data_IF_264034060241
#
_entry.id   IF_264034060241
#
_cell.length_a   1.000
_cell.length_b   1.000
_cell.length_c   1.000
_cell.angle_alpha   90.00
_cell.angle_beta   90.00
_cell.angle_gamma   90.00
#
_symmetry.space_group_name_H-M   'P 1'
#
loop_
_entity.id
_entity.type
_entity.pdbx_description
1 polymer ?
#
# COMPACT_ATOMS: atom_id res chain seq x y z
N UNK A 1 -5.15 -3.90 -0.22
CA UNK A 1 -4.63 -4.64 -0.90
C UNK A 1 -4.46 -4.23 -2.03
N UNK A 2 -3.52 -4.18 -2.91
CA UNK A 2 -3.12 -3.92 -4.43
C UNK A 2 -3.51 -4.44 -5.43
N UNK A 3 -4.04 -4.50 -6.72
CA UNK A 3 -4.12 -5.07 -7.99
C UNK A 3 -3.14 -5.11 -9.01
N UNK A 4 -2.26 -5.79 -9.71
CA UNK A 4 -1.51 -6.02 -10.46
C UNK A 4 -2.09 -4.90 -11.54
N UNK A 5 -1.65 -4.19 -12.74
CA UNK A 5 -2.16 -3.22 -13.69
C UNK A 5 -3.02 -4.36 -14.18
N UNK A 6 -2.83 -5.12 -14.80
CA UNK A 6 -3.67 -6.01 -15.98
C UNK A 6 -4.94 -6.42 -15.11
N UNK A 7 -4.64 -6.88 -13.85
CA UNK A 7 -6.00 -7.40 -12.79
C UNK A 7 -7.15 -5.73 -12.72
N UNK A 8 -6.17 -5.02 -12.50
CA UNK A 8 -7.13 -3.52 -12.07
C UNK A 8 -7.88 -3.56 -13.36
N UNK A 9 -7.39 -3.38 -15.16
CA UNK A 9 -7.77 -3.21 -16.01
C UNK A 9 -8.72 -4.28 -16.75
N UNK A 10 -8.64 -5.18 -15.93
CA UNK A 10 -9.71 -6.42 -16.29
C UNK A 10 -11.23 -6.07 -15.74
N UNK A 11 -10.54 -6.22 -14.51
CA UNK A 11 -11.71 -5.64 -13.05
C UNK A 11 -12.69 -4.18 -13.72
N UNK A 12 -11.73 -2.94 -14.79
CA UNK A 12 -12.38 -1.73 -14.54
C UNK A 12 -13.58 -1.97 -16.12
N UNK A 13 -12.52 -3.24 -16.52
CA UNK A 13 -12.91 -3.00 -18.22
C UNK A 13 -14.66 -3.74 -18.24
N UNK A 14 -14.71 -4.60 -16.82
CA UNK A 14 -16.16 -5.06 -16.35
C UNK A 14 -16.91 -3.35 -16.67
N UNK A 15 -16.46 -2.31 -15.97
CA UNK A 15 -17.14 -1.60 -15.71
C UNK A 15 -17.33 -0.51 -16.76
N UNK A 16 -17.00 -0.98 -18.26
CA UNK A 16 -17.07 0.16 -19.42
C UNK A 16 -16.08 0.90 -19.22
N UNK A 17 -14.83 0.85 -18.56
CA UNK A 17 -13.95 1.59 -18.81
C UNK A 17 -12.84 1.11 -20.24
N UNK A 18 -12.38 2.29 -20.99
CA UNK A 18 -11.78 1.70 -21.89
C UNK A 18 -10.36 1.95 -21.88
N UNK A 19 -9.98 0.43 -21.57
CA UNK A 19 -8.58 0.14 -20.86
C UNK A 19 -7.93 -0.67 -22.24
N UNK A 20 -6.93 0.00 -22.16
CA UNK A 20 -5.71 -0.73 -23.21
C UNK A 20 -5.68 -2.03 -22.91
N UNK A 21 -5.41 -2.86 -24.08
CA UNK A 21 -5.25 -4.51 -24.66
C UNK A 21 -3.81 -4.58 -23.97
N UNK A 22 -4.07 -5.81 -23.14
CA UNK A 22 -2.64 -6.65 -23.11
C UNK A 22 -2.53 -7.96 -22.66
N UNK A 23 -1.90 -8.82 -22.68
CA UNK A 23 -1.49 -10.16 -22.79
C UNK A 23 -0.80 -10.39 -21.52
N UNK A 24 -1.14 -11.11 -20.87
CA UNK A 24 -0.08 -11.57 -19.40
C UNK A 24 1.07 -12.13 -19.83
N UNK A 25 2.47 -12.44 -19.57
CA UNK A 25 3.33 -13.36 -19.62
C UNK A 25 4.38 -13.83 -18.76
N UNK A 26 4.38 -14.70 -18.55
CA UNK A 26 5.03 -15.01 -17.43
C UNK A 26 6.51 -15.66 -17.31
N UNK A 27 7.09 -15.41 -19.03
CA UNK A 27 8.25 -15.75 -19.50
C UNK A 27 8.15 -15.47 -20.79
N UNK A 28 9.69 -15.02 -21.42
CA UNK A 28 9.83 -14.72 -22.83
C UNK A 28 9.16 -15.25 -23.45
N UNK A 29 8.88 -16.38 -23.97
CA UNK A 29 8.14 -17.34 -24.93
C UNK A 29 6.85 -16.69 -25.22
N UNK A 30 6.20 -16.92 -23.81
CA UNK A 30 4.57 -16.45 -23.79
C UNK A 30 5.03 -14.63 -24.44
N UNK A 31 5.68 -13.73 -23.82
CA UNK A 31 5.82 -12.21 -24.16
C UNK A 31 5.92 -12.19 -25.67
N UNK A 32 6.99 -12.95 -26.18
CA UNK A 32 7.00 -13.49 -28.03
C UNK A 32 5.67 -13.78 -28.97
N UNK A 33 4.73 -14.64 -28.03
CA UNK A 33 3.87 -15.32 -28.25
C UNK A 33 2.49 -13.79 -28.53
N UNK A 34 2.48 -13.18 -27.33
CA UNK A 34 1.78 -12.43 -26.99
C UNK A 34 1.64 -10.80 -27.88
N UNK A 35 2.89 -10.60 -28.59
CA UNK A 35 3.84 -9.79 -29.44
C UNK A 35 2.73 -10.14 -30.42
N UNK A 36 3.36 -11.37 -31.03
CA UNK A 36 2.82 -11.54 -32.42
C UNK A 36 1.40 -11.57 -32.58
N UNK A 37 0.13 -11.96 -31.37
CA UNK A 37 -1.24 -12.00 -31.45
C UNK A 37 -1.50 -10.58 -31.46
N UNK A 38 -0.40 -9.47 -31.08
CA UNK A 38 -0.73 -7.96 -30.92
C UNK A 38 -0.89 -7.23 -31.85
N UNK A 39 -0.01 -8.20 -32.94
CA UNK A 39 -0.09 -7.57 -34.88
C UNK A 39 1.02 -7.76 -35.41
N UNK A 40 2.18 -7.83 -34.50
CA UNK A 40 3.73 -7.88 -34.47
C UNK A 40 4.72 -6.82 -34.82
N UNK A 41 4.21 -5.77 -34.73
CA UNK A 41 4.69 -4.56 -35.46
C UNK A 41 5.79 -3.80 -34.08
N UNK A 42 4.64 -3.36 -32.62
CA UNK A 42 4.87 -2.44 -32.07
C UNK A 42 4.39 -3.10 -30.62
N UNK A 43 5.03 -3.21 -29.59
CA UNK A 43 4.01 -3.18 -28.21
C UNK A 43 5.06 -2.54 -27.36
N UNK A 44 4.21 -2.94 -26.14
CA UNK A 44 4.92 -2.25 -24.56
C UNK A 44 5.22 -3.47 -23.63
N UNK A 45 6.04 -3.66 -23.09
CA UNK A 45 5.95 -4.16 -22.33
C UNK A 45 6.41 -3.93 -20.40
N UNK A 46 5.32 -4.54 -19.84
CA UNK A 46 5.15 -3.43 -18.55
C UNK A 46 5.34 -4.66 -17.27
N UNK A 47 6.21 -4.58 -16.95
CA UNK A 47 7.01 -4.91 -15.50
C UNK A 47 5.50 -4.85 -14.71
N UNK A 48 4.62 -5.88 -14.06
CA UNK A 48 3.80 -6.12 -12.85
C UNK A 48 4.43 -6.51 -11.51
N UNK A 49 4.34 -4.79 -10.88
CA UNK A 49 4.62 -4.58 -9.51
C UNK A 49 3.52 -4.10 -9.22
N UNK A 50 3.50 -4.12 -7.75
CA UNK A 50 2.97 -2.78 -7.16
C UNK A 50 3.02 -1.68 -6.38
N UNK A 51 4.01 -0.93 -7.29
CA UNK A 51 4.93 0.26 -7.42
C UNK A 51 4.18 0.94 -8.43
N UNK A 52 5.01 2.30 -8.67
CA UNK A 52 4.52 2.94 -9.47
C UNK A 52 5.84 3.46 -9.94
N UNK A 53 5.91 4.02 -10.53
CA UNK A 53 7.17 5.23 -11.31
C UNK A 53 7.94 4.04 -11.84
N UNK A 54 7.11 2.68 -12.64
CA UNK A 54 7.82 1.40 -13.16
C UNK A 54 8.51 1.85 -14.64
N UNK A 55 8.03 3.13 -15.44
CA UNK A 55 8.62 3.47 -16.60
C UNK A 55 10.48 4.10 -16.50
N UNK A 56 10.22 5.03 -15.11
CA UNK A 56 11.72 5.45 -15.15
C UNK A 56 12.82 4.55 -14.39
N UNK A 57 12.25 3.39 -13.73
CA UNK A 57 13.04 2.80 -13.05
C UNK A 57 13.35 1.64 -14.37
N UNK A 58 12.64 1.40 -15.62
CA UNK A 58 12.74 0.61 -16.85
C UNK A 58 12.41 -0.48 -16.50
N UNK A 59 11.44 -0.51 -16.37
CA UNK A 59 10.19 -1.71 -15.90
C UNK A 59 9.44 -1.52 -17.11
N UNK A 60 9.15 -0.26 -18.26
CA UNK A 60 8.21 -0.34 -19.26
C UNK A 60 9.68 -0.15 -20.29
N UNK A 61 8.96 -0.79 -21.20
CA UNK A 61 9.56 -1.24 -22.48
C UNK A 61 9.09 -1.17 -24.04
N UNK A 62 9.19 -0.05 -25.25
CA UNK A 62 8.28 -0.02 -26.43
C UNK A 62 9.68 -1.39 -26.62
N UNK A 63 9.00 -2.37 -27.55
CA UNK A 63 9.69 -3.26 -28.71
C UNK A 63 8.64 -3.28 -29.85
N UNK A 64 9.62 -3.72 -30.78
CA UNK A 64 9.37 -3.74 -32.23
C UNK A 64 9.72 -5.00 -32.70
N UNK A 65 9.97 -6.22 -32.22
CA UNK A 65 10.27 -7.30 -32.84
C UNK A 65 9.65 -8.57 -31.52
N UNK A 66 9.54 -9.70 -32.41
CA UNK A 66 9.48 -10.87 -31.80
C UNK A 66 10.43 -10.80 -30.39
N UNK A 67 11.71 -11.01 -31.16
CA UNK A 67 12.74 -11.30 -30.22
C UNK A 67 13.41 -10.51 -29.35
N UNK A 68 12.74 -9.49 -29.16
CA UNK A 68 13.15 -7.92 -28.64
C UNK A 68 12.04 -8.27 -27.29
N UNK A 69 10.81 -8.64 -27.86
CA UNK A 69 9.82 -8.91 -26.70
C UNK A 69 10.28 -10.07 -25.93
N UNK A 70 10.82 -10.97 -26.76
CA UNK A 70 11.40 -12.23 -25.72
C UNK A 70 12.64 -11.84 -24.73
N UNK A 71 13.33 -11.02 -25.14
CA UNK A 71 14.48 -10.19 -24.11
C UNK A 71 14.28 -9.83 -23.27
N UNK A 72 13.37 -8.83 -23.46
CA UNK A 72 12.68 -7.90 -22.64
C UNK A 72 12.06 -8.01 -21.31
N UNK A 73 11.22 -9.44 -21.84
CA UNK A 73 10.84 -10.47 -20.66
C UNK A 73 11.58 -10.44 -19.97
N UNK A 74 12.43 -11.65 -20.24
CA UNK A 74 13.63 -12.62 -19.72
C UNK A 74 14.83 -11.77 -18.88
N UNK A 75 14.72 -10.36 -19.44
CA UNK A 75 15.40 -8.95 -18.50
C UNK A 75 14.82 -9.07 -16.77
N UNK A 76 12.97 -8.58 -17.45
CA UNK A 76 12.56 -8.59 -16.62
C UNK A 76 12.05 -8.96 -15.55
N UNK A 77 11.63 -10.28 -16.16
CA UNK A 77 11.09 -11.28 -14.94
C UNK A 77 11.95 -12.42 -13.67
N UNK A 78 12.00 -12.79 -12.82
CA UNK A 78 12.97 -13.05 -11.83
C UNK A 78 13.77 -12.09 -11.31
N UNK A 79 13.40 -10.97 -11.49
CA UNK A 79 14.58 -9.56 -11.09
C UNK A 79 13.94 -8.60 -9.81
N UNK A 80 14.00 -8.38 -9.41
CA UNK A 80 13.72 -7.31 -8.51
C UNK A 80 13.89 -5.54 -9.41
N UNK A 81 12.20 -5.14 -9.18
CA UNK A 81 12.37 -3.38 -10.20
C UNK A 81 12.28 -2.65 -8.78
N UNK A 82 13.22 -1.72 -8.57
CA UNK A 82 13.02 -0.54 -7.61
C UNK A 82 13.16 0.91 -8.42
N UNK A 83 11.75 0.95 -7.91
CA UNK A 83 11.09 2.47 -8.03
C UNK A 83 11.37 3.24 -6.85
N UNK A 84 10.83 4.66 -6.92
CA UNK A 84 11.04 5.99 -6.00
C UNK A 84 9.93 5.79 -5.18
N UNK A 85 8.95 4.60 -4.87
CA UNK A 85 8.18 4.30 -4.29
C UNK A 85 8.59 2.53 -3.79
N UNK A 86 9.83 2.18 -3.83
CA UNK A 86 9.96 0.86 -3.34
C UNK A 86 10.79 1.26 -2.43
N UNK A 87 11.51 0.40 -1.51
CA UNK A 87 13.03 0.06 -0.49
C UNK A 87 13.68 -0.39 -1.86
N UNK A 88 14.92 -0.53 -0.82
CA UNK A 88 16.14 -0.84 -1.73
C UNK A 88 16.39 -1.91 -1.96
N UNK A 89 15.41 -3.07 -1.78
CA UNK A 89 15.02 -4.37 -2.43
C UNK A 89 14.28 -4.54 -3.52
N UNK A 90 13.51 -3.56 -3.85
CA UNK A 90 12.46 -3.91 -5.04
C UNK A 90 11.82 -4.53 -5.00
N UNK A 91 10.80 -4.33 -5.54
CA UNK A 91 9.70 -5.66 -5.61
C UNK A 91 10.02 -6.46 -6.68
N UNK A 92 8.95 -7.39 -6.59
CA UNK A 92 9.67 -9.40 -7.06
C UNK A 92 8.54 -9.08 -8.73
N UNK A 93 9.62 -8.91 -10.09
CA UNK A 93 8.64 -9.10 -11.37
C UNK A 93 8.55 -10.45 -11.63
N UNK A 94 7.44 -11.10 -10.91
CA UNK A 94 7.33 -12.57 -11.73
C UNK A 94 6.51 -12.20 -12.79
N UNK A 95 5.66 -11.78 -13.42
CA UNK A 95 5.27 -11.47 -15.22
C UNK A 95 5.31 -9.81 -15.36
N UNK A 96 5.09 -9.80 -16.88
CA UNK A 96 4.63 -8.82 -17.37
C UNK A 96 4.04 -8.82 -18.42
N UNK A 97 3.23 -7.59 -18.75
CA UNK A 97 1.94 -6.99 -19.72
C UNK A 97 2.19 -6.56 -21.04
N UNK A 98 2.30 -7.24 -21.80
CA UNK A 98 2.42 -6.96 -23.45
C UNK A 98 1.27 -6.23 -23.86
N UNK A 99 1.29 -5.02 -24.40
CA UNK A 99 0.52 -3.84 -24.05
C UNK A 99 0.21 -3.71 -25.90
N UNK A 100 -0.82 -3.75 -26.45
CA UNK A 100 -1.08 -2.62 -27.57
C UNK A 100 0.05 -1.48 -27.39
N UNK A 101 0.71 -0.68 -28.71
CA UNK A 101 1.40 0.33 -28.65
C UNK A 101 0.04 1.74 -28.46
N UNK A 102 -0.33 2.25 -27.91
CA UNK A 102 -1.34 3.40 -28.18
C UNK A 102 -0.86 4.72 -28.69
N UNK A 103 0.34 4.97 -29.22
CA UNK A 103 1.08 5.99 -29.80
C UNK A 103 0.50 6.01 -31.69
N UNK A 104 0.58 7.12 -32.17
CA UNK A 104 0.28 8.58 -31.55
C UNK A 104 -1.07 8.85 -30.70
N UNK A 105 -0.73 9.78 -29.63
CA UNK A 105 -1.45 10.23 -28.46
C UNK A 105 -1.81 11.99 -28.75
N UNK A 106 -2.69 12.76 -28.27
CA UNK A 106 -3.11 13.68 -28.75
C UNK A 106 -2.77 14.70 -27.61
N UNK A 107 -3.35 13.94 -26.07
CA UNK A 107 -2.87 14.06 -25.05
C UNK A 107 -2.97 13.09 -24.05
N UNK A 108 -2.02 13.50 -23.12
CA UNK A 108 -2.53 12.59 -21.76
C UNK A 108 -2.92 13.00 -20.19
N UNK A 109 -4.12 12.58 -19.89
CA UNK A 109 -4.56 13.27 -18.96
C UNK A 109 -4.07 12.26 -17.74
N UNK A 110 -4.57 12.78 -16.61
CA UNK A 110 -5.28 12.32 -15.57
C UNK A 110 -6.20 11.89 -14.41
N UNK A 111 -6.16 11.07 -14.05
CA UNK A 111 -7.57 11.01 -13.22
C UNK A 111 -7.53 9.59 -12.48
N UNK A 112 -8.16 10.09 -10.52
CA UNK A 112 -7.97 9.42 -9.98
C UNK A 112 -8.99 9.88 -9.10
N UNK A 113 -9.18 8.75 -7.99
CA UNK A 113 -9.90 8.86 -7.09
C UNK A 113 -9.39 8.43 -5.52
N UNK A 114 -9.94 8.83 -4.81
CA UNK A 114 -9.25 8.47 -2.86
C UNK A 114 -11.15 8.71 -2.27
N UNK A 115 -10.93 8.30 -1.35
CA UNK A 115 -11.70 8.72 0.28
C UNK A 115 -11.07 9.62 0.69
N UNK A 116 -11.39 10.75 0.85
CA UNK A 116 -10.58 12.23 1.50
C UNK A 116 -11.19 11.74 2.70
N UNK A 117 -10.39 11.84 3.48
CA UNK A 117 -10.51 11.99 5.34
C UNK A 117 -11.14 13.17 5.97
N UNK A 118 -10.62 14.39 5.46
CA UNK A 118 -11.60 15.46 5.59
C UNK A 118 -12.47 15.76 5.36
N UNK A 119 -13.02 15.64 3.57
CA UNK A 119 -13.98 15.54 3.34
C UNK A 119 -15.25 14.39 3.64
N UNK A 120 -14.57 13.58 4.39
CA UNK A 120 -15.38 12.13 4.53
C UNK A 120 -16.14 11.71 3.31
N UNK A 121 -15.57 11.71 1.84
CA UNK A 121 -16.44 11.35 0.63
C UNK A 121 -15.49 11.19 0.04
N UNK A 122 -15.85 10.31 -1.35
CA UNK A 122 -14.84 9.87 -2.41
C UNK A 122 -14.85 11.11 -3.09
N UNK A 123 -13.81 11.21 -3.45
CA UNK A 123 -13.21 12.99 -4.43
C UNK A 123 -12.19 12.39 -5.42
N UNK A 124 -12.46 13.02 -6.77
CA UNK A 124 -12.34 12.46 -8.07
C UNK A 124 -11.24 13.70 -7.97
N UNK A 125 -10.51 13.55 -8.37
CA UNK A 125 -9.21 14.29 -9.08
C UNK A 125 -8.55 14.07 -10.63
N UNK A 126 -8.91 15.06 -11.36
CA UNK A 126 -8.09 14.84 -12.90
C UNK A 126 -7.49 16.40 -13.13
N UNK A 127 -6.44 15.99 -14.07
CA UNK A 127 -5.67 17.13 -14.62
C UNK A 127 -5.48 16.83 -15.95
N UNK A 128 -4.93 17.81 -16.74
CA UNK A 128 -4.51 17.99 -17.88
C UNK A 128 -2.87 17.90 -18.15
N UNK A 129 -2.17 17.22 -16.78
CA UNK A 129 -0.83 16.98 -16.48
C UNK A 129 -1.12 15.45 -16.50
N UNK A 130 -0.79 14.78 -17.78
CA UNK A 130 -1.17 13.35 -17.60
C UNK A 130 0.46 12.70 -18.28
N UNK A 131 0.96 11.40 -17.27
CA UNK A 131 2.03 10.58 -17.48
C UNK A 131 3.27 11.25 -16.99
N UNK A 132 3.04 12.04 -15.82
CA UNK A 132 3.82 12.64 -14.74
C UNK A 132 3.44 12.04 -13.09
N UNK A 133 4.43 12.53 -12.38
CA UNK A 133 3.85 12.11 -10.84
C UNK A 133 2.96 13.65 -10.56
N UNK A 134 1.76 12.83 -9.96
CA UNK A 134 0.21 13.87 -9.81
C UNK A 134 1.13 14.61 -8.48
N UNK A 135 1.80 14.19 -7.61
CA UNK A 135 2.43 14.56 -6.15
C UNK A 135 3.10 15.96 -6.81
N UNK A 136 3.58 15.56 -7.56
CA UNK A 136 4.45 17.06 -7.75
C UNK A 136 3.08 18.09 -7.97
N UNK A 137 2.75 18.11 -9.65
CA UNK A 137 1.84 18.69 -10.34
C UNK A 137 1.00 18.93 -8.89
N UNK A 138 0.62 18.39 -7.55
CA UNK A 138 -0.13 19.05 -6.61
C UNK A 138 0.32 20.21 -5.62
N UNK A 139 1.69 20.06 -5.80
CA UNK A 139 2.14 20.75 -4.92
C UNK A 139 3.05 22.02 -5.63
N UNK A 140 3.29 22.00 -6.88
CA UNK A 140 3.93 22.75 -7.64
C UNK A 140 2.75 23.93 -8.61
N UNK A 141 1.77 22.91 -8.71
CA UNK A 141 0.98 23.73 -9.57
C UNK A 141 -0.79 23.40 -9.64
N UNK A 142 -1.20 23.32 -7.89
CA UNK A 142 -2.65 22.98 -7.72
C UNK A 142 -3.91 23.33 -8.24
N UNK A 143 -3.83 24.04 -9.35
CA UNK A 143 -4.45 24.75 -9.86
C UNK A 143 -4.88 24.23 -11.03
N UNK A 144 -4.16 23.26 -11.38
CA UNK A 144 -4.35 22.21 -12.44
C UNK A 144 -4.99 21.01 -12.34
N UNK A 145 -5.34 21.47 -10.90
CA UNK A 145 -5.91 19.68 -10.30
C UNK A 145 -7.01 19.55 -10.11
N UNK A 146 -7.95 19.52 -11.45
CA UNK A 146 -9.60 19.49 -10.88
C UNK A 146 -10.60 18.13 -9.99
N UNK A 147 -10.88 18.85 -9.16
CA UNK A 147 -11.87 18.11 -7.66
C UNK A 147 -13.33 18.19 -7.72
N UNK A 148 -13.78 16.54 -7.81
CA UNK A 148 -15.35 16.45 -7.27
C UNK A 148 -15.44 15.87 -6.39
N UNK A 149 -16.19 16.48 -4.94
CA UNK A 149 -16.69 16.13 -4.40
C UNK A 149 -17.96 15.06 -4.51
N UNK A 150 -17.97 13.60 -4.23
CA UNK A 150 -18.93 12.70 -4.40
C UNK A 150 -20.10 12.79 -2.98
N UNK A 151 -21.12 13.17 -3.07
CA UNK A 151 -22.17 13.28 -2.33
C UNK A 151 -22.71 11.91 -2.25
N UNK A 152 -22.47 10.75 -1.25
CA UNK A 152 -22.65 9.40 -1.37
C UNK A 152 -24.31 9.06 -0.99
N UNK A 153 -25.00 9.81 -1.08
CA UNK A 153 -26.61 9.97 -1.16
C UNK A 153 -27.12 9.87 -2.86
N UNK A 154 -26.18 10.37 -3.53
CA UNK A 154 -26.80 10.85 -4.67
C UNK A 154 -25.75 10.40 -5.78
N UNK A 155 -24.59 9.76 -5.55
CA UNK A 155 -23.56 9.44 -5.76
C UNK A 155 -23.27 10.26 -7.36
N UNK A 156 -22.33 10.19 -7.93
CA UNK A 156 -21.26 10.72 -9.01
C UNK A 156 -22.69 11.30 -9.99
N UNK A 157 -23.20 12.35 -10.18
CA UNK A 157 -23.90 13.22 -11.29
C UNK A 157 -23.03 13.14 -12.47
N UNK A 158 -23.89 12.96 -13.72
CA UNK A 158 -23.35 13.07 -15.23
C UNK A 158 -23.16 14.70 -15.42
N UNK A 159 -23.46 15.88 -14.84
CA UNK A 159 -23.22 17.10 -14.58
C UNK A 159 -21.50 17.01 -14.31
N UNK A 160 -21.37 16.36 -12.90
CA UNK A 160 -20.05 16.60 -12.48
C UNK A 160 -19.12 16.04 -13.22
N UNK A 161 -19.17 14.80 -13.53
CA UNK A 161 -18.19 14.48 -15.04
C UNK A 161 -17.84 15.26 -16.19
N UNK A 162 -19.44 15.98 -16.52
CA UNK A 162 -19.19 16.59 -17.58
C UNK A 162 -18.42 17.79 -17.56
N UNK A 163 -18.34 18.56 -16.26
CA UNK A 163 -17.88 19.71 -15.76
C UNK A 163 -16.21 19.54 -16.15
N UNK A 164 -16.12 18.19 -15.62
CA UNK A 164 -14.48 17.97 -15.54
C UNK A 164 -13.74 17.89 -16.86
N UNK A 165 -14.66 17.14 -17.96
CA UNK A 165 -14.84 17.05 -18.97
C UNK A 165 -14.14 18.31 -19.54
N UNK A 166 -14.90 19.60 -19.50
CA UNK A 166 -15.03 21.02 -20.48
C UNK A 166 -13.43 21.48 -19.79
N UNK A 167 -13.17 20.97 -18.10
CA UNK A 167 -11.77 21.91 -17.39
C UNK A 167 -10.66 21.19 -17.92
N UNK A 168 -10.98 19.55 -18.14
CA UNK A 168 -10.05 18.91 -19.26
C UNK A 168 -9.78 19.38 -20.61
N UNK A 169 -10.47 20.36 -21.33
CA UNK A 169 -10.21 20.59 -22.43
C UNK A 169 -11.33 19.75 -23.70
N UNK A 170 -12.18 18.64 -23.02
CA UNK A 170 -12.56 17.86 -23.95
C UNK A 170 -13.59 17.89 -24.75
N UNK A 171 -14.18 17.87 -26.22
CA UNK A 171 -14.88 18.23 -26.86
C UNK A 171 -16.03 17.10 -27.32
N UNK A 172 -17.04 17.52 -28.02
CA UNK A 172 -17.63 16.78 -28.54
C UNK A 172 -18.11 15.34 -28.12
N UNK A 173 -17.72 14.47 -28.66
CA UNK A 173 -17.72 13.23 -28.26
C UNK A 173 -16.71 12.91 -27.54
N UNK A 174 -16.14 13.37 -27.12
CA UNK A 174 -14.92 12.71 -25.69
C UNK A 174 -15.60 13.00 -24.42
N UNK A 175 -16.34 14.56 -24.32
CA UNK A 175 -17.21 14.96 -23.07
C UNK A 175 -18.10 13.60 -22.77
N UNK A 176 -18.74 12.83 -23.72
CA UNK A 176 -19.74 11.69 -23.64
C UNK A 176 -19.01 10.42 -23.23
N UNK A 177 -18.18 10.29 -23.69
CA UNK A 177 -16.95 8.98 -22.61
C UNK A 177 -16.45 9.25 -22.00
N UNK A 178 -15.76 10.25 -21.89
CA UNK A 178 -15.76 11.20 -19.79
C UNK A 178 -16.25 10.81 -19.25
N UNK A 179 -17.56 11.61 -19.31
CA UNK A 179 -18.89 11.01 -18.56
C UNK A 179 -19.12 9.72 -18.42
N UNK A 180 -18.91 8.54 -19.33
CA UNK A 180 -19.47 7.26 -19.12
C UNK A 180 -18.33 6.29 -18.21
N UNK A 181 -16.94 6.90 -18.49
CA UNK A 181 -15.61 6.51 -17.97
C UNK A 181 -16.08 6.69 -16.29
N UNK A 182 -16.16 8.46 -16.21
CA UNK A 182 -15.88 8.35 -14.83
C UNK A 182 -17.03 7.59 -14.17
N UNK A 183 -18.29 8.21 -14.59
CA UNK A 183 -19.54 7.06 -14.10
C UNK A 183 -18.93 5.68 -13.66
N UNK A 184 -18.75 5.26 -14.91
CA UNK A 184 -18.10 3.31 -14.45
C UNK A 184 -17.25 3.42 -13.40
N UNK A 185 -16.33 3.89 -13.60
CA UNK A 185 -15.00 4.23 -12.41
C UNK A 185 -15.71 4.45 -10.83
N UNK A 186 -16.52 5.43 -10.96
CA UNK A 186 -17.58 5.83 -9.63
C UNK A 186 -17.98 4.54 -9.06
N UNK A 187 -18.73 3.72 -10.06
CA UNK A 187 -19.32 2.49 -9.65
C UNK A 187 -18.50 0.97 -9.23
N UNK A 188 -17.46 1.14 -9.90
CA UNK A 188 -16.14 0.25 -9.70
C UNK A 188 -15.77 0.80 -8.35
N UNK A 189 -15.42 1.99 -7.81
CA UNK A 189 -15.08 2.27 -6.24
C UNK A 189 -15.93 2.00 -5.24
N UNK A 190 -16.81 2.33 -5.77
CA UNK A 190 -18.17 1.77 -4.47
C UNK A 190 -18.63 0.34 -3.94
N UNK A 191 -18.71 -0.23 -5.56
CA UNK A 191 -18.87 -1.83 -5.83
C UNK A 191 -17.83 -2.74 -5.21
N UNK A 192 -16.58 -2.32 -5.26
CA UNK A 192 -15.48 -2.71 -4.66
C UNK A 192 -14.89 -2.40 -3.73
N UNK A 193 -14.75 -1.89 -2.84
CA UNK A 193 -14.68 -0.53 -1.59
C UNK A 193 -13.20 -0.45 -2.43
N UNK A 194 -13.14 0.18 -3.34
CA UNK A 194 -11.85 1.49 -3.65
C UNK A 194 -11.04 1.93 -2.31
N UNK A 195 -10.21 1.86 -1.73
CA UNK A 195 -9.27 3.15 -1.47
C UNK A 195 -8.17 3.76 -2.26
N UNK A 196 -7.78 3.37 -3.60
CA UNK A 196 -7.34 4.16 -4.37
C UNK A 196 -7.92 3.28 -5.83
N UNK A 197 -7.89 4.86 -6.71
CA UNK A 197 -8.47 4.49 -8.31
C UNK A 197 -7.40 5.56 -8.80
N UNK A 198 -6.48 4.95 -9.90
CA UNK A 198 -5.81 5.72 -10.63
C UNK A 198 -5.46 5.25 -12.09
N UNK A 199 -6.26 6.46 -13.35
CA UNK A 199 -5.61 5.94 -14.78
C UNK A 199 -4.52 6.91 -14.63
N UNK A 200 -3.02 6.67 -14.82
CA UNK A 200 -1.90 7.79 -15.41
C UNK A 200 -1.35 6.93 -16.54
N UNK A 201 -1.51 7.43 -17.29
CA UNK A 201 -1.99 8.41 -18.06
C UNK A 201 -3.25 8.02 -18.86
N UNK A 202 -4.61 8.90 -18.57
CA UNK A 202 -6.13 8.87 -19.44
C UNK A 202 -5.30 9.46 -20.71
N UNK A 203 -4.98 8.78 -22.12
CA UNK A 203 -4.70 9.43 -23.59
C UNK A 203 -5.83 9.58 -24.30
N UNK A 204 -5.83 10.75 -24.72
CA UNK A 204 -7.01 10.95 -25.75
C UNK A 204 -5.83 10.93 -27.05
N UNK A 205 -6.86 9.43 -27.64
CA UNK A 205 -5.85 8.87 -29.48
C UNK A 205 -6.44 10.08 -30.30
N UNK A 206 -5.91 9.83 -31.19
CA UNK A 206 -5.77 11.11 -32.93
C UNK A 206 -6.95 10.41 -32.73
N UNK A 207 -7.92 9.41 -33.42
CA UNK A 207 -9.58 9.17 -33.53
C UNK A 207 -10.35 10.01 -32.63
N UNK A 208 -10.07 10.71 -31.54
CA UNK A 208 -10.63 11.10 -30.56
C UNK A 208 -11.74 10.37 -29.66
N UNK A 209 -11.07 9.18 -29.46
CA UNK A 209 -11.44 7.66 -28.28
C UNK A 209 -10.36 8.07 -26.99
N UNK A 210 -11.00 7.97 -26.24
CA UNK A 210 -10.07 8.20 -24.83
C UNK A 210 -9.74 6.26 -24.20
N UNK A 211 -8.40 6.28 -23.62
CA UNK A 211 -7.74 4.74 -23.78
C UNK A 211 -7.18 4.79 -22.32
N UNK A 212 -7.76 4.30 -21.17
CA UNK A 212 -7.02 4.16 -20.21
C UNK A 212 -5.85 2.98 -20.54
N UNK A 213 -4.83 4.16 -19.93
CA UNK A 213 -3.06 3.26 -20.60
C UNK A 213 -2.65 2.34 -19.22
N UNK A 214 -2.52 3.39 -18.21
CA UNK A 214 -2.07 2.16 -17.17
C UNK A 214 -3.28 2.09 -15.92
N UNK A 215 -3.42 1.49 -15.53
CA UNK A 215 -4.19 1.68 -13.75
C UNK A 215 -3.63 1.28 -12.77
N UNK A 216 -3.81 1.72 -11.80
CA UNK A 216 -3.62 1.47 -10.36
C UNK A 216 -4.57 1.13 -9.34
N UNK A 217 -4.96 0.50 -8.66
CA UNK A 217 -6.56 -0.05 -7.97
C UNK A 217 -5.95 -0.52 -6.90
N UNK A 218 -6.35 -0.02 -5.62
CA UNK A 218 -5.74 -0.52 -3.99
C UNK A 218 -7.44 -1.13 -3.51
N UNK A 219 -7.79 -1.95 -3.27
CA UNK A 219 -8.75 -2.72 -2.22
C UNK A 219 -8.68 -2.01 -1.02
N UNK A 220 -9.68 -1.84 0.05
CA UNK A 220 -10.05 -1.58 1.36
C UNK A 220 -9.13 -3.14 1.68
N UNK A 221 -8.59 -3.67 2.52
CA UNK A 221 -8.69 -4.50 3.05
C UNK A 221 -9.66 -5.36 4.05
N UNK A 222 -10.38 -4.71 4.91
CA UNK A 222 -11.27 -4.64 5.53
C UNK A 222 -12.34 -5.25 4.98
N UNK A 223 -12.30 -4.80 3.19
CA UNK A 223 -14.10 -5.45 3.10
C UNK A 223 -13.71 -6.62 1.81
N UNK A 224 -12.27 -7.34 2.08
CA UNK A 224 -12.46 -8.63 1.46
C UNK A 224 -13.15 -10.20 1.94
N UNK A 225 -13.51 -9.49 2.97
CA UNK A 225 -14.28 -10.67 3.34
C UNK A 225 -15.74 -11.36 2.60
N UNK A 226 -16.17 -9.87 1.82
CA UNK A 226 -17.25 -9.77 0.99
C UNK A 226 -17.08 -9.65 -0.51
N UNK A 227 -16.10 -9.53 -0.66
CA UNK A 227 -15.43 -10.06 -2.26
C UNK A 227 -14.35 -10.95 -2.11
N UNK A 228 -14.52 -11.85 -2.38
CA UNK A 228 -14.16 -13.52 -2.36
C UNK A 228 -13.18 -13.23 -3.87
N UNK A 229 -14.30 -13.11 -5.04
CA UNK A 229 -12.89 -13.37 -6.51
C UNK A 229 -12.04 -12.21 -6.18
N UNK A 230 -12.32 -11.17 -5.37
CA UNK A 230 -10.81 -9.49 -5.57
C UNK A 230 -9.72 -10.46 -4.38
N UNK A 231 -10.11 -10.99 -3.39
CA UNK A 231 -9.06 -11.32 -2.10
C UNK A 231 -8.22 -12.69 -2.88
N UNK A 232 -9.04 -13.38 -4.10
CA UNK A 232 -8.10 -14.67 -4.56
C UNK A 232 -7.09 -14.21 -5.80
N UNK A 233 -7.28 -12.33 -5.85
CA UNK A 233 -6.34 -11.83 -7.09
C UNK A 233 -5.17 -11.35 -6.15
N UNK A 234 -5.15 -11.52 -4.85
CA UNK A 234 -3.87 -11.42 -3.71
C UNK A 234 -2.68 -12.00 -4.23
N UNK A 235 -1.66 -10.77 -4.42
CA UNK A 235 0.30 -11.66 -5.02
C UNK A 235 0.71 -11.24 -3.47
N UNK A 236 1.25 -12.20 -2.49
CA UNK A 236 1.52 -12.02 -1.50
C UNK A 236 3.07 -11.80 -1.55
N UNK A 237 3.64 -11.91 -2.44
CA UNK A 237 4.82 -12.12 -3.11
C UNK A 237 5.37 -10.46 -3.26
N UNK A 238 4.08 -9.51 -3.45
CA UNK A 238 4.27 -7.86 -3.37
C UNK A 238 4.38 -7.11 -2.18
N UNK A 239 3.81 -8.55 -0.98
CA UNK A 239 3.13 -7.58 0.37
C UNK A 239 4.90 -7.51 1.42
N UNK A 240 4.71 -6.70 2.26
CA UNK A 240 5.87 -7.05 3.25
C UNK A 240 5.84 -8.29 4.05
N UNK A 241 7.12 -9.24 4.04
CA UNK A 241 6.70 -10.36 4.58
C UNK A 241 6.64 -10.26 6.32
N UNK A 242 6.59 -9.23 7.18
CA UNK A 242 6.28 -9.35 8.80
C UNK A 242 4.89 -8.93 8.38
N UNK A 243 4.72 -7.96 7.66
CA UNK A 243 3.02 -7.52 7.71
C UNK A 243 2.25 -8.78 7.20
N UNK A 244 2.57 -9.53 6.40
CA UNK A 244 1.53 -10.96 5.95
C UNK A 244 2.18 -12.00 7.33
N UNK A 245 3.26 -12.19 8.07
CA UNK A 245 3.39 -13.06 9.14
C UNK A 245 2.08 -12.64 10.09
N UNK A 246 2.30 -11.01 10.42
CA UNK A 246 1.55 -10.40 11.23
C UNK A 246 0.15 -10.84 11.44
N UNK A 247 -0.36 -10.94 9.56
CA UNK A 247 -1.90 -11.14 9.82
C UNK A 247 -2.17 -12.44 9.80
N UNK A 248 -1.63 -13.43 10.11
CA UNK A 248 -1.69 -14.58 10.10
C UNK A 248 -2.41 -15.02 11.58
N UNK A 249 -1.46 -14.35 12.65
CA UNK A 249 -1.63 -14.22 14.04
C UNK A 249 -2.56 -13.24 13.78
N UNK A 250 -3.25 -12.40 13.58
CA UNK A 250 -4.60 -11.85 13.78
C UNK A 250 -4.12 -9.95 14.61
N UNK A 251 -2.67 -9.68 14.48
CA UNK A 251 -1.77 -8.68 14.69
C UNK A 251 -1.69 -7.64 13.83
N UNK A 252 -2.05 -6.32 14.03
CA UNK A 252 -1.54 -4.92 13.37
C UNK A 252 -0.56 -4.54 13.22
N UNK A 253 0.46 -5.02 12.27
CA UNK A 253 1.86 -4.61 11.80
C UNK A 253 1.89 -3.93 10.70
N UNK A 254 2.28 -2.54 11.08
CA UNK A 254 3.41 -1.76 10.23
C UNK A 254 4.97 -1.43 9.71
N UNK A 255 5.59 -1.71 9.04
CA UNK A 255 7.27 -1.74 8.88
C UNK A 255 7.36 -0.43 9.30
N UNK A 256 8.46 0.39 9.64
CA UNK A 256 8.50 1.69 9.62
C UNK A 256 10.07 1.39 9.55
N UNK A 257 10.92 2.68 9.04
CA UNK A 257 12.32 2.75 9.03
C UNK A 257 12.75 3.48 10.11
N UNK A 258 13.28 2.40 11.05
CA UNK A 258 13.41 2.93 12.80
C UNK A 258 14.58 1.53 13.17
N UNK A 259 14.93 2.30 14.58
CA UNK A 259 15.46 1.37 15.42
C UNK A 259 14.99 0.76 16.66
N UNK A 260 13.54 1.21 16.89
CA UNK A 260 13.13 1.17 17.90
C UNK A 260 11.82 0.69 18.01
N UNK A 261 11.83 -1.10 18.03
CA UNK A 261 10.19 -1.88 18.01
C UNK A 261 9.28 -1.50 19.05
N UNK A 262 8.03 -1.35 18.57
CA UNK A 262 6.92 -0.86 19.49
C UNK A 262 6.06 -1.85 19.74
N UNK A 263 5.63 -2.52 20.39
CA UNK A 263 4.61 -3.47 20.93
C UNK A 263 3.60 -2.77 21.83
N UNK A 264 2.23 -2.54 21.59
CA UNK A 264 1.33 -1.80 22.33
C UNK A 264 0.19 -2.51 21.53
N UNK A 265 -1.10 -2.57 23.26
CA UNK A 265 -2.61 -2.97 23.08
C UNK A 265 -3.25 -1.29 22.76
N UNK A 266 -3.27 -1.22 21.56
CA UNK A 266 -4.44 -0.53 21.10
C UNK A 266 -4.13 0.72 20.47
N UNK A 267 -4.61 0.75 18.66
CA UNK A 267 -4.22 1.33 17.71
C UNK A 267 -3.61 3.01 18.20
N UNK A 268 -4.56 4.13 19.19
CA UNK A 268 -4.57 5.16 19.15
C UNK A 268 -3.16 5.14 19.99
N UNK A 269 -3.33 4.12 21.33
CA UNK A 269 -1.80 4.20 22.14
C UNK A 269 -0.59 3.74 21.42
N UNK A 270 -0.73 2.76 20.22
CA UNK A 270 0.39 2.80 19.38
C UNK A 270 1.28 4.05 18.92
N UNK A 271 -0.24 4.94 18.27
CA UNK A 271 0.36 5.94 17.24
C UNK A 271 1.16 7.16 18.42
N UNK A 272 0.47 7.09 19.81
CA UNK A 272 0.73 8.08 20.98
C UNK A 272 2.19 7.61 21.43
N UNK A 273 2.50 6.29 21.42
CA UNK A 273 3.84 5.74 21.60
C UNK A 273 4.83 6.20 20.31
N UNK A 274 4.44 6.37 19.85
CA UNK A 274 5.74 6.55 18.20
C UNK A 274 5.87 7.55 18.21
N UNK A 275 4.72 8.49 18.57
CA UNK A 275 4.62 10.34 18.28
C UNK A 275 6.04 10.29 19.90
N UNK A 276 5.73 9.71 20.77
CA UNK A 276 6.63 10.37 22.25
C UNK A 276 8.01 10.03 21.72
N UNK A 277 8.40 8.77 20.98
CA UNK A 277 9.29 8.22 20.95
C UNK A 277 9.98 9.04 20.07
N UNK A 278 9.77 9.68 18.83
CA UNK A 278 10.11 10.63 18.04
C UNK A 278 10.55 12.23 18.77
N UNK A 279 9.45 12.66 19.67
CA UNK A 279 9.51 13.74 20.48
C UNK A 279 10.93 13.56 21.40
N UNK A 280 11.24 12.66 21.75
CA UNK A 280 12.54 11.96 22.41
C UNK A 280 13.70 11.97 21.96
N UNK A 281 13.49 11.98 20.50
CA UNK A 281 14.41 11.56 19.53
C UNK A 281 15.12 10.77 18.86
N UNK A 282 13.75 9.66 19.26
CA UNK A 282 14.29 8.19 19.00
C UNK A 282 13.48 7.97 17.35
N UNK A 283 13.46 6.82 16.83
CA UNK A 283 13.13 6.26 15.50
C UNK A 283 12.23 5.11 15.66
N UNK A 284 10.75 5.22 15.71
CA UNK A 284 10.01 3.92 15.55
C UNK A 284 10.31 2.86 14.59
N UNK A 285 10.39 1.53 14.92
CA UNK A 285 10.84 0.77 13.59
C UNK A 285 9.53 -0.33 13.11
N UNK A 286 8.56 0.29 13.72
CA UNK A 286 7.02 -0.49 13.46
C UNK A 286 5.77 0.09 14.53
N UNK A 287 4.68 0.09 13.52
CA UNK A 287 4.08 0.40 14.33
C UNK A 287 3.36 -1.14 14.68
N UNK A 288 2.98 -1.34 16.05
CA UNK A 288 2.07 -2.84 16.30
C UNK A 288 1.36 -2.92 17.15
N UNK A 289 0.22 -3.38 17.25
CA UNK A 289 -1.29 -3.17 17.86
C UNK A 289 -1.13 -4.59 18.22
N UNK A 290 -1.49 -4.83 19.31
CA UNK A 290 -1.46 -6.75 19.46
C UNK A 290 -3.24 -6.98 19.99
N UNK A 291 -4.06 -5.65 20.02
CA UNK A 291 -5.53 -5.66 20.26
C UNK A 291 -5.57 -5.75 21.83
N UNK A 292 -7.07 -5.75 22.06
CA UNK A 292 -7.33 -5.70 23.51
C UNK A 292 -7.82 -7.48 23.35
N UNK A 293 -7.37 -8.53 22.93
CA UNK A 293 -7.97 -9.14 23.35
C UNK A 293 -6.62 -10.45 23.10
N UNK A 294 -5.42 -9.72 23.57
CA UNK A 294 -3.88 -10.42 22.76
C UNK A 294 -3.96 -11.60 23.82
N UNK A 295 -3.52 -12.78 23.39
CA UNK A 295 -3.33 -14.63 23.92
C UNK A 295 -1.88 -13.97 23.85
N UNK A 296 -1.37 -15.10 25.13
CA UNK A 296 0.13 -14.98 25.53
C UNK A 296 1.04 -15.71 23.81
N UNK A 297 0.15 -16.11 23.46
CA UNK A 297 0.77 -17.03 21.69
C UNK A 297 0.87 -15.42 20.58
N UNK A 298 -0.10 -14.67 20.64
CA UNK A 298 -0.33 -13.40 19.77
C UNK A 298 1.00 -12.37 20.71
N UNK A 299 1.49 -12.52 21.96
CA UNK A 299 2.68 -11.52 22.46
C UNK A 299 3.61 -12.31 22.04
N UNK A 300 3.83 -13.39 22.14
CA UNK A 300 5.18 -14.31 21.40
C UNK A 300 5.66 -13.59 20.20
N UNK A 301 4.49 -14.48 19.13
CA UNK A 301 4.83 -14.07 17.39
C UNK A 301 4.84 -12.18 17.53
N UNK A 302 4.13 -11.78 18.36
CA UNK A 302 5.07 -10.49 17.96
C UNK A 302 6.03 -9.99 18.36
N UNK A 303 6.39 -10.41 19.34
CA UNK A 303 7.90 -10.16 19.65
C UNK A 303 8.94 -10.77 18.80
N UNK A 304 8.27 -11.84 17.90
CA UNK A 304 9.60 -11.82 16.88
C UNK A 304 9.76 -11.80 16.07
N UNK A 305 8.36 -11.24 15.38
CA UNK A 305 8.25 -10.17 14.53
C UNK A 305 9.02 -8.76 14.72
N UNK A 306 9.35 -8.27 15.53
CA UNK A 306 9.67 -7.34 16.32
C UNK A 306 11.35 -7.69 15.40
N UNK A 307 11.41 -8.53 16.64
CA UNK A 307 13.65 -8.84 16.62
C UNK A 307 13.20 -9.68 15.01
N UNK A 308 12.57 -9.43 14.22
CA UNK A 308 13.47 -10.61 13.35
C UNK A 308 13.85 -9.23 12.47
N UNK A 309 13.45 -7.98 12.31
CA UNK A 309 14.01 -6.63 12.37
C UNK A 309 15.39 -6.59 12.83
N UNK A 310 16.55 -6.50 11.78
CA UNK A 310 18.13 -6.65 12.03
C UNK A 310 18.30 -4.76 12.65
N UNK A 311 17.21 -3.70 12.19
CA UNK A 311 17.80 -2.45 12.49
C UNK A 311 17.23 -2.19 13.71
N UNK A 312 16.22 -3.27 14.59
CA UNK A 312 15.83 -3.35 15.96
C UNK A 312 16.86 -3.21 17.07
N UNK A 313 17.14 -2.05 17.70
CA UNK A 313 18.36 -1.96 18.93
C UNK A 313 17.52 -1.76 20.29
N UNK A 314 16.24 -1.77 20.05
CA UNK A 314 15.75 -1.72 21.48
C UNK A 314 13.98 -2.12 21.57
N UNK A 315 13.51 -2.30 22.12
CA UNK A 315 11.82 -2.73 22.34
C UNK A 315 11.40 -1.96 23.47
N UNK A 316 10.37 -1.19 22.62
CA UNK A 316 9.31 -0.24 24.08
C UNK A 316 8.02 -1.17 23.96
N UNK A 317 7.30 -1.66 24.87
CA UNK A 317 6.04 -2.70 25.06
C UNK A 317 5.70 -1.56 26.08
N UNK A 318 4.29 -1.29 25.76
CA UNK A 318 3.44 0.09 25.89
C UNK A 318 1.93 -0.73 26.20
N UNK A 319 1.81 -1.18 27.00
CA UNK A 319 0.16 -1.89 27.50
C UNK A 319 -0.48 -0.97 28.35
N UNK A 320 -1.98 -0.66 28.17
CA UNK A 320 -2.95 -0.14 29.22
C UNK A 320 -3.84 -1.30 29.05
N UNK A 321 -3.67 -1.76 30.70
CA UNK A 321 -4.71 -2.86 31.07
C UNK A 321 -6.22 -2.37 31.27
N UNK A 322 -7.28 -2.81 30.16
CA UNK A 322 -8.53 -2.22 30.15
C UNK A 322 -9.19 -3.86 30.00
N UNK A 323 -9.50 -4.53 28.94
CA UNK A 323 -9.69 -5.76 28.61
C UNK A 323 -8.69 -6.60 28.64
N UNK A 324 -7.55 -5.64 28.64
CA UNK A 324 -6.26 -7.03 28.57
C UNK A 324 -6.00 -6.83 30.33
N UNK A 325 -5.60 -7.56 30.66
CA UNK A 325 -4.89 -7.71 32.25
C UNK A 325 -3.20 -7.79 32.42
N UNK A 326 -2.31 -6.74 32.49
CA UNK A 326 -1.41 -6.24 32.66
C UNK A 326 -0.27 -7.70 33.23
N UNK A 327 -0.75 -8.93 34.16
CA UNK A 327 -0.44 -9.59 34.60
C UNK A 327 -0.22 -10.40 33.54
N UNK A 328 -1.55 -11.30 32.82
CA UNK A 328 -1.25 -12.10 31.86
C UNK A 328 0.03 -11.33 30.65
N UNK A 329 -0.24 -10.39 30.34
CA UNK A 329 0.63 -9.79 29.40
C UNK A 329 2.09 -9.58 30.08
N UNK A 330 2.40 -9.67 31.08
CA UNK A 330 3.77 -9.86 32.07
C UNK A 330 4.09 -11.53 31.97
N UNK A 331 2.95 -12.40 32.07
CA UNK A 331 3.74 -13.57 31.92
C UNK A 331 4.05 -13.86 30.90
N UNK A 332 3.00 -13.18 29.43
CA UNK A 332 3.48 -13.31 28.40
C UNK A 332 4.88 -12.93 27.33
N UNK A 333 5.13 -11.53 27.94
CA UNK A 333 6.34 -11.27 27.97
C UNK A 333 7.61 -11.67 28.63
N UNK A 334 7.42 -12.41 29.65
CA UNK A 334 9.04 -13.65 30.55
C UNK A 334 8.58 -14.60 29.08
N UNK A 335 7.66 -15.06 29.23
CA UNK A 335 7.80 -15.95 28.46
C UNK A 335 8.16 -15.94 26.76
N UNK A 336 7.96 -15.09 26.30
CA UNK A 336 8.37 -14.53 25.03
C UNK A 336 10.03 -14.28 25.01
N UNK A 337 10.49 -13.45 25.81
CA UNK A 337 11.57 -12.68 25.87
C UNK A 337 12.93 -14.49 26.74
N UNK A 338 12.35 -15.29 27.01
CA UNK A 338 13.00 -16.70 27.55
C UNK A 338 13.13 -17.64 26.27
N UNK A 339 12.21 -17.31 25.42
CA UNK A 339 12.23 -18.53 24.02
C UNK A 339 12.93 -18.03 23.09
N UNK A 340 12.86 -16.47 22.59
CA UNK A 340 13.63 -15.62 21.65
C UNK A 340 14.69 -15.64 21.81
N UNK A 341 15.56 -15.25 22.79
CA UNK A 341 16.82 -15.18 23.86
C UNK A 341 16.92 -13.25 23.37
N UNK A 342 16.22 -12.59 23.54
CA UNK A 342 16.35 -11.63 23.82
C UNK A 342 18.01 -10.97 24.26
N UNK A 343 18.64 -10.45 23.40
CA UNK A 343 19.90 -9.41 23.15
C UNK A 343 19.44 -8.04 23.69
N UNK A 344 18.64 -7.20 23.18
CA UNK A 344 18.37 -6.19 22.59
C UNK A 344 17.48 -5.25 24.19
N UNK A 345 17.94 -3.77 24.65
CA UNK A 345 17.06 -3.83 25.67
C UNK A 345 15.94 -3.52 25.77
N UNK A 346 14.90 -4.16 26.59
CA UNK A 346 13.64 -3.88 27.30
C UNK A 346 13.04 -3.09 27.73
N UNK A 347 11.98 -2.19 27.35
CA UNK A 347 11.52 -0.81 28.12
C UNK A 347 10.15 -1.27 28.48
N UNK A 348 9.44 -1.57 29.81
CA UNK A 348 8.30 -1.91 29.49
C UNK A 348 6.99 -1.23 30.49
N UNK A 349 6.16 -0.44 30.13
CA UNK A 349 5.50 -0.09 31.00
C UNK A 349 3.91 -0.32 30.54
N UNK A 350 3.38 -0.67 32.03
CA UNK A 350 1.99 -1.11 32.17
C UNK A 350 1.15 -0.03 32.97
N UNK A 351 0.22 -0.49 32.48
CA UNK A 351 -0.87 0.74 33.65
C UNK A 351 -2.46 0.06 33.29
N UNK A 352 -3.26 0.01 34.78
CA UNK A 352 -4.58 -0.37 34.40
C UNK A 352 -4.69 -1.54 35.01
N UNK A 353 -5.44 -1.98 35.14
CA UNK A 353 -5.96 -3.67 35.37
C UNK A 353 -4.77 -4.40 35.45
N UNK A 354 -4.28 -4.59 36.95
CA UNK A 354 -3.38 -5.46 37.61
C UNK A 354 -2.02 -5.06 36.91
N UNK A 355 -1.90 -3.50 36.97
CA UNK A 355 -0.22 -3.34 36.27
C UNK A 355 0.20 -3.84 38.09
N UNK A 356 0.55 -3.29 38.91
CA UNK A 356 0.88 -4.05 39.82
C UNK A 356 1.74 -5.21 40.10
N UNK A 357 0.79 -6.46 39.83
CA UNK A 357 0.79 -7.75 39.97
C UNK A 357 1.61 -7.83 38.39
N UNK A 358 1.51 -6.83 37.38
CA UNK A 358 2.40 -7.31 36.28
C UNK A 358 3.66 -6.71 36.28
N UNK A 359 3.88 -5.95 36.96
CA UNK A 359 5.18 -5.24 37.23
C UNK A 359 6.14 -5.84 37.86
N UNK A 360 5.41 -6.83 39.18
CA UNK A 360 5.49 -7.32 40.51
C UNK A 360 6.45 -9.03 39.52
N UNK A 361 5.61 -9.44 38.32
CA UNK A 361 6.22 -10.78 37.56
C UNK A 361 7.36 -9.94 36.65
N UNK A 362 7.38 -9.36 35.90
CA UNK A 362 8.34 -8.87 35.36
C UNK A 362 9.39 -8.68 36.38
N UNK A 363 9.64 -7.74 37.25
CA UNK A 363 10.63 -7.53 38.15
C UNK A 363 11.38 -8.65 39.00
N UNK A 364 10.57 -9.98 39.40
CA UNK A 364 10.88 -11.49 39.96
C UNK A 364 11.09 -12.19 38.76
N UNK A 365 11.19 -11.91 37.14
CA UNK A 365 11.45 -12.88 36.28
C UNK A 365 13.03 -12.88 35.95
N UNK A 366 13.97 -12.31 36.76
CA UNK A 366 15.12 -12.10 36.54
C UNK A 366 15.88 -11.89 35.07
N UNK A 367 15.33 -11.21 34.13
CA UNK A 367 15.14 -10.85 33.06
C UNK A 367 15.48 -9.15 32.94
N UNK A 368 16.95 -9.13 32.18
CA UNK A 368 16.80 -7.73 31.93
C UNK A 368 15.52 -6.45 30.83
N UNK A 369 14.85 -6.83 31.98
CA UNK A 369 13.64 -5.64 31.52
C UNK A 369 13.56 -4.54 32.24
N UNK A 370 13.26 -3.48 31.88
CA UNK A 370 13.73 -1.81 32.72
C UNK A 370 12.08 -1.57 32.61
N UNK A 371 11.81 -1.55 33.86
CA UNK A 371 10.03 -0.97 34.28
C UNK A 371 9.96 0.74 34.54
N UNK A 372 8.99 0.98 33.42
CA UNK A 372 8.89 2.44 33.23
C UNK A 372 7.37 2.63 33.82
N UNK A 373 7.53 4.19 34.67
CA UNK A 373 6.38 4.59 35.56
C UNK A 373 5.39 5.63 34.79
N UNK A 374 5.33 5.92 33.21
CA UNK A 374 5.03 6.38 32.68
C UNK A 374 5.05 6.74 30.85
N UNK A 375 4.31 6.95 30.02
CA UNK A 375 4.73 7.31 28.90
C UNK A 375 5.86 8.36 28.61
N UNK A 376 6.09 9.18 29.22
CA UNK A 376 7.18 9.96 28.76
C UNK A 376 8.73 9.01 29.48
N UNK A 377 8.40 8.67 30.91
CA UNK A 377 9.14 8.11 31.41
C UNK A 377 10.07 6.41 30.46
N UNK A 378 9.06 5.63 29.48
CA UNK A 378 9.39 4.86 28.88
C UNK A 378 10.22 5.16 27.76
N UNK A 379 9.27 6.43 26.80
CA UNK A 379 10.35 7.33 25.85
C UNK A 379 11.57 7.12 25.95
N UNK A 380 11.96 8.44 27.26
CA UNK A 380 13.09 8.69 27.75
C UNK A 380 14.18 7.26 27.69
N UNK A 381 13.52 6.36 28.59
CA UNK A 381 14.61 5.09 29.18
C UNK A 381 15.17 4.19 27.93
N UNK A 382 13.86 4.06 26.68
CA UNK A 382 14.25 3.24 25.49
C UNK A 382 15.31 4.11 24.57
N UNK A 383 15.09 5.50 24.65
CA UNK A 383 16.04 6.33 23.54
C UNK A 383 17.32 6.01 24.32
N UNK A 384 17.24 6.39 25.40
CA UNK A 384 18.48 6.59 26.17
C UNK A 384 19.77 4.85 25.80
N UNK A 385 18.74 3.74 26.22
CA UNK A 385 19.19 2.23 25.98
C UNK A 385 19.32 2.28 24.56
N UNK A 386 19.14 2.75 23.55
CA UNK A 386 19.78 2.50 22.35
C UNK A 386 20.63 3.42 21.26
N UNK A 387 20.59 4.36 22.33
CA UNK A 387 21.76 5.18 22.14
C UNK A 387 22.86 4.87 22.98
N UNK A 388 23.23 4.06 24.05
CA UNK A 388 23.91 3.68 24.85
C UNK A 388 25.01 2.47 23.78
#
# INVERSE_FOLDING_TARGET
MNLHEYQAKELLAGYGLPVQGGILAANGEEAAAAFDKLGGKFAVIKAQVHAGGRGKAGGVKVVKSRDEAKQVAENLIGKNLVTYQTDANGQPVNSVLVCEDMYPVQTELYLGAVVDRTARRVVFMASTEGGVEIEKVAEETPEKIFKVVVDPLVGLQPCQAREVAFKLGLKDKQVGQFVKLMTGAYQAFIENDFALFEINPLSVREDGSLACVDAKVGIDGNALYRLPEIAELRDKSQENERELKASEFELNYVALEGNIGCMVNGAGLAMATMDIIKLKGGQPANFLDVGGGATKERVVEAFKLILEDKSVKGVLINIFGGIVRCDMIAEAIVAAVKEVNVTVPVVVRLEGNNAELGAKILNESGLKLTSADGLNDAAEKIVAAVNA
#
